data_IF_301962448310
#
_entry.id   IF_301962448310
#
_cell.length_a   1.000
_cell.length_b   1.000
_cell.length_c   1.000
_cell.angle_alpha   90.00
_cell.angle_beta   90.00
_cell.angle_gamma   90.00
#
_symmetry.space_group_name_H-M   'P 1'
#
loop_
_entity.id
_entity.type
_entity.pdbx_description
1 polymer ?
#
# COMPACT_ATOMS: atom_id res chain seq x y z
N UNK A 1 19.52 14.17 -5.35
CA UNK A 1 19.04 14.48 -5.95
C UNK A 1 17.72 16.06 -6.16
N UNK A 2 18.10 16.88 -6.53
CA UNK A 2 16.71 18.00 -6.34
C UNK A 2 15.77 17.44 -7.66
N UNK A 3 14.51 17.39 -7.21
CA UNK A 3 13.90 17.37 -9.15
C UNK A 3 13.26 18.87 -8.84
N UNK A 4 13.23 19.44 -9.49
CA UNK A 4 12.11 20.61 -9.73
C UNK A 4 10.33 20.52 -9.89
N UNK A 5 9.80 20.95 -9.37
CA UNK A 5 8.39 21.00 -8.68
C UNK A 5 7.60 21.28 -10.29
N UNK A 6 7.83 21.56 -11.25
CA UNK A 6 6.97 21.30 -12.14
C UNK A 6 7.47 19.79 -13.25
N UNK A 7 8.87 19.82 -13.23
CA UNK A 7 9.18 18.03 -13.85
C UNK A 7 8.13 17.19 -12.50
N UNK A 8 8.37 17.07 -11.43
CA UNK A 8 7.43 16.24 -10.39
C UNK A 8 6.48 16.36 -10.40
N UNK A 9 5.53 17.76 -11.18
CA UNK A 9 3.93 17.63 -11.36
C UNK A 9 3.87 16.89 -12.89
N UNK A 10 4.64 17.39 -13.51
CA UNK A 10 4.10 16.70 -15.31
C UNK A 10 4.40 14.47 -15.27
N UNK A 11 5.24 14.32 -13.81
CA UNK A 11 5.51 12.71 -14.33
C UNK A 11 4.57 12.23 -12.93
N UNK A 12 4.38 12.85 -11.73
CA UNK A 12 3.72 12.83 -10.39
C UNK A 12 2.11 12.27 -11.03
N UNK A 13 1.65 12.79 -11.77
CA UNK A 13 0.18 12.64 -12.77
C UNK A 13 0.04 11.52 -12.74
N UNK A 14 0.93 10.17 -13.33
CA UNK A 14 1.04 8.58 -13.52
C UNK A 14 0.43 8.17 -12.61
N UNK A 15 1.15 8.69 -10.85
CA UNK A 15 1.11 7.74 -10.15
C UNK A 15 -0.12 7.82 -9.20
N UNK A 16 -0.96 9.16 -9.04
CA UNK A 16 -1.88 9.49 -8.59
C UNK A 16 -2.91 9.64 -9.37
N UNK A 17 -4.38 9.45 -8.51
CA UNK A 17 -5.56 9.62 -9.39
C UNK A 17 -6.05 10.93 -9.88
N UNK A 18 -5.53 11.82 -9.00
CA UNK A 18 -5.60 13.14 -8.88
C UNK A 18 -5.69 13.87 -7.32
N UNK A 19 -6.37 15.38 -7.23
CA UNK A 19 -6.81 15.81 -5.90
C UNK A 19 -7.73 15.47 -5.10
N UNK A 20 -8.50 14.71 -5.77
CA UNK A 20 -10.09 14.40 -5.25
C UNK A 20 -10.72 13.30 -5.00
N UNK A 21 -11.34 12.94 -4.25
CA UNK A 21 -12.24 11.62 -4.10
C UNK A 21 -13.04 11.33 -5.84
N UNK A 22 -13.37 12.24 -6.19
CA UNK A 22 -13.86 11.66 -7.69
C UNK A 22 -13.16 11.57 -8.48
N UNK A 23 -11.51 12.22 -8.46
CA UNK A 23 -10.53 11.69 -9.17
C UNK A 23 -10.03 10.12 -9.07
N UNK A 24 -10.11 9.86 -7.49
CA UNK A 24 -10.15 8.45 -7.06
C UNK A 24 -10.76 7.04 -7.75
N UNK A 25 -12.13 7.99 -7.71
CA UNK A 25 -13.58 6.92 -8.60
C UNK A 25 -13.46 6.58 -9.55
N UNK A 26 -13.00 7.93 -10.36
CA UNK A 26 -12.61 7.47 -11.71
C UNK A 26 -11.55 6.69 -12.43
N UNK A 27 -10.75 6.55 -11.28
CA UNK A 27 -9.73 6.08 -11.62
C UNK A 27 -10.16 4.31 -11.59
N UNK A 28 -10.50 4.35 -9.67
CA UNK A 28 -10.75 2.91 -10.01
C UNK A 28 -11.76 2.43 -10.45
N UNK A 29 -12.98 2.79 -10.84
CA UNK A 29 -13.70 2.81 -11.88
C UNK A 29 -13.39 1.88 -13.23
N UNK A 30 -12.42 2.44 -13.91
CA UNK A 30 -11.76 1.90 -15.16
C UNK A 30 -10.90 0.84 -14.99
N UNK A 31 -10.02 0.91 -13.53
CA UNK A 31 -9.32 -0.75 -13.03
C UNK A 31 -10.47 -2.10 -13.26
N UNK A 32 -11.64 -1.33 -12.44
CA UNK A 32 -12.77 -2.45 -12.59
C UNK A 32 -13.23 -2.68 -13.18
N UNK A 33 -13.41 -2.27 -14.89
CA UNK A 33 -13.36 -2.44 -16.00
C UNK A 33 -12.74 -3.50 -16.33
N UNK A 34 -11.42 -3.93 -16.07
CA UNK A 34 -10.32 -4.67 -16.23
C UNK A 34 -10.35 -5.72 -15.13
N UNK A 35 -11.18 -5.97 -14.87
CA UNK A 35 -11.35 -7.09 -13.22
C UNK A 35 -9.63 -6.69 -12.17
N UNK A 36 -9.21 -5.22 -12.39
CA UNK A 36 -8.41 -5.31 -11.07
C UNK A 36 -8.89 -4.26 -10.19
N UNK A 37 -8.50 -4.66 -8.91
CA UNK A 37 -9.09 -3.87 -7.60
C UNK A 37 -8.70 -3.04 -7.46
N UNK A 38 -9.04 -2.13 -6.41
CA UNK A 38 -8.12 -0.78 -6.10
C UNK A 38 -8.14 -0.85 -4.62
N UNK A 39 -6.84 0.09 -4.42
CA UNK A 39 -6.82 0.23 -2.47
C UNK A 39 -6.98 1.72 -2.48
N UNK A 40 -8.00 2.51 -1.82
CA UNK A 40 -7.44 4.17 -2.10
C UNK A 40 -7.32 4.57 -0.72
N UNK A 41 -6.09 5.76 -1.36
CA UNK A 41 -5.50 5.80 0.04
C UNK A 41 -5.68 7.66 -0.32
N UNK A 42 -5.66 8.16 0.72
CA UNK A 42 -5.48 9.76 1.36
C UNK A 42 -3.97 9.92 1.36
N UNK A 43 -3.85 10.73 0.62
CA UNK A 43 -2.44 11.65 0.87
C UNK A 43 -2.28 12.27 1.78
N UNK A 44 -1.59 11.41 2.95
CA UNK A 44 -1.49 12.53 3.96
C UNK A 44 -0.45 11.43 4.98
N UNK A 45 0.33 12.31 6.07
CA UNK A 45 1.08 11.55 7.05
C UNK A 45 1.16 12.70 8.14
N UNK A 46 2.30 12.10 8.97
CA UNK A 46 2.76 12.75 10.19
C UNK A 46 2.04 14.15 11.01
N UNK A 47 0.54 13.66 11.25
CA UNK A 47 -0.16 15.09 11.55
C UNK A 47 -0.03 15.22 12.75
N UNK A 48 0.24 16.37 13.33
CA UNK A 48 -0.05 16.89 14.51
C UNK A 48 -0.82 17.62 15.32
N UNK A 49 -1.71 17.44 14.80
CA UNK A 49 -3.04 18.60 15.25
C UNK A 49 -4.41 17.64 15.00
N UNK A 50 -4.94 17.25 16.43
CA UNK A 50 -6.39 15.91 16.61
C UNK A 50 -7.32 17.01 15.34
N UNK A 51 -7.48 17.97 14.91
CA UNK A 51 -8.50 18.56 14.34
C UNK A 51 -8.17 18.01 12.89
N UNK A 52 -7.42 17.82 12.67
CA UNK A 52 -6.60 17.18 11.46
C UNK A 52 -6.39 15.78 10.70
N UNK A 53 -6.20 15.07 12.03
CA UNK A 53 -6.49 13.85 12.43
C UNK A 53 -7.68 13.24 12.33
N UNK A 54 -8.66 13.67 12.88
CA UNK A 54 -10.65 13.81 12.78
C UNK A 54 -10.64 14.07 11.63
N UNK A 55 -10.22 15.49 10.81
CA UNK A 55 -10.31 15.30 9.30
C UNK A 55 -10.03 14.58 8.48
N UNK A 56 -8.67 13.54 8.65
CA UNK A 56 -8.59 12.77 8.04
C UNK A 56 -9.44 11.45 8.20
N UNK A 57 -10.17 11.00 9.17
CA UNK A 57 -10.83 10.07 10.02
C UNK A 57 -12.63 9.68 8.98
N UNK A 58 -13.05 11.25 9.02
CA UNK A 58 -14.26 11.73 8.72
C UNK A 58 -13.84 11.74 7.09
N UNK A 59 -12.81 11.78 6.14
CA UNK A 59 -12.62 11.46 4.97
C UNK A 59 -12.85 10.12 4.42
N UNK A 60 -11.69 9.43 5.38
CA UNK A 60 -11.46 7.75 5.45
C UNK A 60 -12.72 7.28 5.44
N UNK A 61 -14.04 8.10 6.36
CA UNK A 61 -15.27 6.97 6.02
C UNK A 61 -15.91 7.78 5.04
N UNK A 62 -15.96 8.96 4.43
CA UNK A 62 -16.39 9.21 3.32
C UNK A 62 -15.69 8.34 2.02
N UNK A 63 -14.68 7.99 1.81
CA UNK A 63 -14.27 7.29 0.86
C UNK A 63 -14.82 5.72 0.87
N UNK A 64 -14.69 4.75 2.14
CA UNK A 64 -15.62 3.70 2.55
C UNK A 64 -16.76 3.60 2.23
N UNK A 65 -18.01 5.06 2.40
CA UNK A 65 -19.43 5.26 2.06
C UNK A 65 -19.51 5.71 0.52
N UNK A 66 -18.40 6.06 -0.34
CA UNK A 66 -18.38 6.52 -2.04
C UNK A 66 -18.16 5.30 -2.46
N UNK A 67 -17.24 3.93 -1.87
CA UNK A 67 -16.78 2.94 -2.57
C UNK A 67 -18.20 1.80 -2.25
N UNK A 68 -19.06 1.82 -1.42
CA UNK A 68 -20.04 1.05 -1.11
C UNK A 68 -21.20 1.64 -1.90
N UNK A 69 -21.72 2.74 -2.31
CA UNK A 69 -22.66 3.47 -3.20
C UNK A 69 -22.61 3.35 -4.10
N UNK A 70 -21.02 3.55 -4.80
CA UNK A 70 -20.76 3.26 -6.04
C UNK A 70 -20.25 1.85 -6.63
N UNK A 71 -20.83 1.02 -5.73
CA UNK A 71 -20.31 -0.52 -5.84
C UNK A 71 -19.10 -0.45 -6.53
N UNK A 72 -17.91 -0.27 -5.83
CA UNK A 72 -16.36 -0.20 -6.43
C UNK A 72 -15.99 -1.40 -5.63
N UNK A 73 -15.13 -2.34 -6.66
CA UNK A 73 -14.46 -3.23 -5.98
C UNK A 73 -12.76 -2.60 -5.88
N UNK A 74 -12.82 -2.06 -4.45
CA UNK A 74 -12.08 -1.77 -4.00
C UNK A 74 -11.92 -1.41 -2.50
N UNK A 75 -11.04 -0.98 -1.33
CA UNK A 75 -10.58 -1.39 -0.42
C UNK A 75 -10.10 0.39 0.32
N UNK A 76 -9.99 0.28 1.45
CA UNK A 76 -8.82 1.56 2.39
C UNK A 76 -8.02 0.96 2.21
N UNK A 77 -6.76 1.79 2.35
CA UNK A 77 -5.20 2.50 3.00
C UNK A 77 -5.81 3.20 3.84
N UNK A 78 -5.25 3.02 5.13
CA UNK A 78 -4.42 4.27 6.16
C UNK A 78 -3.45 4.66 6.72
N UNK A 79 -2.47 5.46 6.91
CA UNK A 79 -1.60 5.66 7.74
C UNK A 79 -2.09 5.74 9.19
N UNK A 80 -1.10 5.21 10.52
CA UNK A 80 -1.16 5.20 11.76
C UNK A 80 -0.94 6.91 12.25
N UNK A 81 0.15 7.54 11.55
CA UNK A 81 0.52 8.86 12.04
C UNK A 81 -0.65 9.91 11.05
N UNK A 82 -1.21 9.34 10.38
CA UNK A 82 -2.41 10.32 9.88
C UNK A 82 -3.60 10.28 10.80
N UNK A 83 -3.66 9.50 11.38
CA UNK A 83 -4.90 9.17 12.52
C UNK A 83 -4.44 9.81 13.33
N UNK A 84 -3.36 10.14 13.99
CA UNK A 84 -2.92 10.75 15.47
C UNK A 84 -1.95 10.42 16.03
N UNK A 85 -1.17 9.30 15.46
CA UNK A 85 -0.36 8.41 16.04
C UNK A 85 0.97 9.63 16.88
N UNK A 86 1.03 9.94 16.43
CA UNK A 86 2.30 11.30 16.79
C UNK A 86 1.66 11.73 18.14
N UNK A 87 0.67 12.27 18.19
CA UNK A 87 -0.33 13.06 19.14
C UNK A 87 -0.19 11.98 20.17
N UNK A 88 -0.76 11.23 20.02
CA UNK A 88 -1.40 9.91 21.12
C UNK A 88 -1.72 8.84 20.52
N UNK A 89 -1.77 7.47 21.30
CA UNK A 89 -1.22 6.60 20.74
C UNK A 89 -3.12 5.87 20.79
N UNK A 90 -4.08 6.23 21.88
CA UNK A 90 -4.84 5.63 21.65
C UNK A 90 -6.23 6.99 21.20
N UNK A 91 -5.88 7.77 21.37
CA UNK A 91 -6.88 8.36 20.79
C UNK A 91 -6.68 7.86 18.99
N UNK A 92 -5.23 7.96 18.44
CA UNK A 92 -5.06 7.22 17.05
C UNK A 92 -6.13 5.93 16.84
N UNK A 93 -5.48 4.71 17.39
CA UNK A 93 -6.26 3.24 17.87
C UNK A 93 -8.02 4.15 18.05
N UNK A 94 -8.64 4.81 18.16
CA UNK A 94 -9.72 5.33 18.64
C UNK A 94 -10.53 5.66 17.17
N UNK A 95 -9.60 6.27 16.44
CA UNK A 95 -10.25 6.68 14.87
C UNK A 95 -9.74 5.67 14.27
N UNK A 96 -8.86 4.42 14.13
CA UNK A 96 -8.89 3.72 13.53
C UNK A 96 -9.96 2.56 13.95
N UNK A 97 -10.41 2.63 15.01
CA UNK A 97 -11.46 1.81 15.19
C UNK A 97 -12.57 2.11 14.59
N UNK A 98 -13.08 3.39 14.83
CA UNK A 98 -14.20 3.93 14.09
C UNK A 98 -14.42 3.55 12.31
N UNK A 99 -13.13 4.15 12.02
CA UNK A 99 -13.00 3.50 10.46
C UNK A 99 -12.90 1.71 10.22
N UNK A 100 -12.40 1.16 11.37
CA UNK A 100 -12.95 -0.25 10.94
C UNK A 100 -14.13 -0.75 11.10
N UNK A 101 -15.14 -0.35 12.10
CA UNK A 101 -16.31 -0.43 12.49
C UNK A 101 -17.21 -0.35 11.46
N UNK A 102 -17.15 1.34 11.04
CA UNK A 102 -17.91 1.69 9.55
C UNK A 102 -17.47 0.10 8.63
N UNK A 103 -16.30 -0.24 7.99
CA UNK A 103 -16.22 -0.62 7.09
C UNK A 103 -16.60 -2.29 7.18
N UNK A 104 -16.74 -2.57 8.85
CA UNK A 104 -17.49 -3.64 8.80
C UNK A 104 -18.74 -3.74 8.50
N UNK A 105 -19.56 -2.73 9.07
CA UNK A 105 -20.71 -2.10 8.47
C UNK A 105 -21.04 -2.52 6.74
N UNK A 106 -20.68 -2.01 6.40
CA UNK A 106 -20.63 -2.01 4.69
C UNK A 106 -20.04 -3.52 4.02
N UNK A 107 -19.42 -4.18 4.96
CA UNK A 107 -18.81 -5.58 4.59
C UNK A 107 -17.39 -4.78 3.53
N UNK A 108 -16.57 -4.51 4.06
CA UNK A 108 -15.55 -3.88 3.85
C UNK A 108 -13.88 -3.99 4.12
N UNK A 109 -12.82 -3.79 3.86
CA UNK A 109 -11.60 -4.05 4.31
C UNK A 109 -11.00 -2.82 4.35
N UNK A 110 -10.02 -2.54 5.74
CA UNK A 110 -8.89 -1.64 6.34
C UNK A 110 -7.77 -1.77 5.84
N UNK A 111 -6.76 -1.52 5.24
CA UNK A 111 -5.72 -1.81 5.09
C UNK A 111 -4.71 -0.34 6.19
N UNK A 112 -4.02 -1.20 7.33
CA UNK A 112 -3.21 -0.39 7.93
C UNK A 112 -1.97 -0.45 7.14
N UNK A 113 -1.39 0.76 6.67
CA UNK A 113 0.19 0.57 6.22
C UNK A 113 0.87 0.76 7.49
N UNK A 114 1.82 0.15 6.86
CA UNK A 114 3.28 0.12 7.72
C UNK A 114 4.38 1.58 7.03
N UNK A 115 4.47 2.32 8.36
CA UNK A 115 5.12 3.54 8.17
C UNK A 115 6.90 3.13 8.67
N UNK A 116 7.86 4.13 9.04
CA UNK A 116 9.41 4.32 9.87
C UNK A 116 9.01 3.11 10.57
N UNK A 117 10.43 2.71 11.37
CA UNK A 117 10.51 1.85 12.17
C UNK A 117 9.73 2.59 13.94
N UNK A 118 10.21 3.90 13.50
CA UNK A 118 9.48 4.53 14.87
C UNK A 118 8.44 3.80 15.29
N UNK A 119 7.64 3.85 14.65
CA UNK A 119 5.87 3.28 14.58
C UNK A 119 4.92 1.36 14.33
N UNK A 120 6.57 0.80 13.93
CA UNK A 120 6.52 -0.05 13.58
C UNK A 120 5.26 -1.38 14.85
N UNK A 121 5.98 -1.10 16.26
CA UNK A 121 5.23 -1.61 17.36
C UNK A 121 3.99 -0.96 17.53
N UNK A 122 3.22 -0.08 17.04
CA UNK A 122 2.40 0.48 17.83
C UNK A 122 1.40 -0.20 16.45
N UNK A 123 2.11 0.14 15.31
CA UNK A 123 1.15 -0.34 14.17
C UNK A 123 0.99 -1.99 14.26
N UNK A 124 1.92 -2.79 14.54
CA UNK A 124 1.39 -3.77 14.67
C UNK A 124 0.66 -4.37 15.94
N UNK A 125 0.55 -3.61 16.75
CA UNK A 125 -0.11 -3.72 18.26
C UNK A 125 -1.61 -3.48 17.86
N UNK A 126 -1.70 -2.03 17.34
CA UNK A 126 -2.73 -1.91 16.91
C UNK A 126 -3.59 -2.92 15.56
N UNK A 127 -2.97 -3.48 14.43
CA UNK A 127 -3.61 -4.77 13.64
C UNK A 127 -4.05 -5.81 14.94
N UNK A 128 -3.26 -6.22 15.56
CA UNK A 128 -3.40 -7.28 16.94
C UNK A 128 -5.30 -6.89 17.53
N UNK A 129 -4.85 -5.71 18.15
CA UNK A 129 -6.21 -5.45 18.76
C UNK A 129 -7.50 -5.49 17.70
N UNK A 130 -7.29 -4.55 16.57
CA UNK A 130 -8.55 -4.41 15.83
C UNK A 130 -9.31 -5.63 15.26
N UNK A 131 -7.85 -6.67 14.90
CA UNK A 131 -8.46 -7.92 13.91
C UNK A 131 -9.42 -8.92 15.10
N UNK A 132 -8.75 -8.70 16.39
CA UNK A 132 -9.09 -9.44 17.81
C UNK A 132 -10.99 -9.27 17.20
N UNK A 133 -11.29 -7.64 17.27
CA UNK A 133 -12.96 -7.66 17.24
C UNK A 133 -13.38 -7.03 16.11
N UNK A 134 -13.08 -7.09 14.76
CA UNK A 134 -12.92 -6.97 13.79
C UNK A 134 -12.40 -7.88 12.67
N UNK A 135 -12.43 -9.44 12.91
CA UNK A 135 -11.76 -10.45 12.12
C UNK A 135 -12.07 -10.26 10.59
N UNK A 136 -11.30 -10.52 9.58
CA UNK A 136 -11.72 -10.39 8.23
C UNK A 136 -11.52 -8.99 7.58
N UNK A 137 -11.93 -8.06 8.66
CA UNK A 137 -12.17 -6.38 7.92
C UNK A 137 -11.34 -5.89 7.97
N UNK A 138 -9.71 -6.00 8.68
CA UNK A 138 -8.40 -5.29 9.01
C UNK A 138 -7.42 -6.08 8.15
N UNK A 139 -6.29 -5.63 7.93
CA UNK A 139 -4.58 -6.00 7.95
C UNK A 139 -3.83 -5.07 8.05
N UNK A 140 -2.40 -5.50 7.98
CA UNK A 140 -1.42 -4.50 8.21
C UNK A 140 -0.32 -4.72 7.07
N UNK A 141 0.20 -3.97 6.61
CA UNK A 141 2.08 -3.97 5.87
C UNK A 141 2.84 -4.57 6.81
N UNK A 142 3.63 -5.59 6.25
CA UNK A 142 5.16 -5.34 6.25
C UNK A 142 6.12 -5.80 5.38
N UNK A 143 7.29 -5.40 5.76
CA UNK A 143 8.45 -4.74 5.08
C UNK A 143 9.32 -5.56 4.98
N UNK A 144 9.61 -6.32 3.87
CA UNK A 144 10.83 -7.03 3.66
C UNK A 144 12.31 -6.41 3.81
N UNK A 145 12.77 -5.39 4.20
CA UNK A 145 14.02 -4.74 4.13
C UNK A 145 14.22 -5.03 5.79
N UNK A 146 13.24 -5.20 6.75
CA UNK A 146 13.24 -4.58 8.62
C UNK A 146 14.12 -6.22 8.55
N UNK A 147 14.46 -6.35 9.14
CA UNK A 147 15.38 -7.54 9.88
C UNK A 147 14.10 -8.34 10.94
N UNK A 148 13.75 -7.28 11.31
CA UNK A 148 12.37 -8.02 12.44
C UNK A 148 11.34 -8.59 11.62
N UNK A 149 11.02 -8.68 10.20
CA UNK A 149 9.86 -9.06 9.72
C UNK A 149 9.37 -10.13 10.12
N UNK A 150 10.56 -11.38 9.76
CA UNK A 150 10.13 -12.72 10.04
C UNK A 150 9.45 -12.97 11.67
N UNK A 151 10.32 -12.24 12.29
CA UNK A 151 9.83 -12.53 14.10
C UNK A 151 8.60 -11.73 13.81
N UNK A 152 7.95 -10.93 13.39
CA UNK A 152 7.03 -10.25 13.55
C UNK A 152 6.01 -11.16 13.45
N UNK A 153 5.90 -11.70 11.91
CA UNK A 153 5.03 -12.82 11.31
C UNK A 153 5.18 -13.79 12.36
N UNK A 154 5.99 -14.58 12.99
CA UNK A 154 5.54 -15.34 13.98
C UNK A 154 5.10 -14.77 15.19
N UNK A 155 5.10 -13.67 15.48
CA UNK A 155 4.63 -13.06 17.09
C UNK A 155 2.69 -12.45 16.60
N UNK A 156 2.75 -12.67 15.35
CA UNK A 156 1.49 -12.14 14.87
C UNK A 156 0.48 -13.64 14.17
N UNK A 157 0.94 -15.21 15.09
CA UNK A 157 0.20 -16.26 14.47
C UNK A 157 -0.96 -16.43 14.18
N UNK A 158 -1.63 -16.12 15.49
CA UNK A 158 -2.81 -16.28 16.00
C UNK A 158 -3.97 -15.44 15.12
N UNK A 159 -5.11 -16.28 15.04
CA UNK A 159 -6.35 -15.74 14.01
C UNK A 159 -6.65 -15.91 12.80
N UNK A 160 -7.43 -15.00 12.35
CA UNK A 160 -7.24 -14.88 10.68
C UNK A 160 -6.33 -13.96 10.55
N UNK A 161 -4.81 -14.01 9.54
CA UNK A 161 -4.14 -13.02 8.91
C UNK A 161 -4.47 -12.70 7.72
N UNK A 162 -3.89 -11.10 8.05
CA UNK A 162 -4.57 -10.30 6.16
C UNK A 162 -2.83 -9.57 6.60
N UNK A 163 -2.00 -9.95 5.26
CA UNK A 163 -1.26 -9.11 5.55
C UNK A 163 -0.78 -8.70 4.06
N UNK A 164 -0.06 -7.38 3.65
CA UNK A 164 0.47 -6.82 2.64
C UNK A 164 2.33 -7.00 2.64
N UNK A 165 2.88 -7.72 1.75
CA UNK A 165 4.02 -7.65 1.83
C UNK A 165 5.03 -6.87 1.02
N UNK A 166 5.95 -6.02 1.19
CA UNK A 166 6.33 -4.93 0.09
C UNK A 166 8.02 -5.17 0.69
N UNK A 167 8.86 -4.12 -0.67
CA UNK A 167 9.66 -4.42 0.14
C UNK A 167 10.50 -3.30 1.59
N UNK A 168 9.59 -2.35 1.19
CA UNK A 168 9.67 -0.94 2.37
C UNK A 168 10.50 -0.21 1.44
N UNK A 169 10.43 1.47 2.14
CA UNK A 169 10.64 2.83 1.43
C UNK A 169 11.21 3.56 2.35
N UNK A 170 11.36 3.24 3.33
CA UNK A 170 11.72 4.35 4.34
C UNK A 170 13.08 4.37 4.70
N UNK A 171 13.78 5.63 5.06
CA UNK A 171 15.42 5.37 4.91
C UNK A 171 16.03 5.32 6.57
N UNK A 172 16.02 3.84 6.56
CA UNK A 172 16.56 3.31 7.98
C UNK A 172 17.80 2.84 8.26
N UNK A 173 18.10 3.08 9.63
CA UNK A 173 19.77 2.85 9.88
C UNK A 173 20.61 1.27 9.37
N UNK A 174 21.12 0.94 9.06
CA UNK A 174 21.52 -0.66 9.01
C UNK A 174 21.21 -1.82 9.99
N UNK A 175 21.31 -0.97 11.21
CA UNK A 175 21.36 -2.11 12.22
C UNK A 175 19.61 -2.60 12.03
N UNK A 176 18.56 -1.47 11.88
CA UNK A 176 17.06 -2.12 11.76
C UNK A 176 16.76 -2.60 10.17
N UNK A 177 17.32 -1.99 9.25
CA UNK A 177 17.03 -2.62 7.86
C UNK A 177 18.39 -3.36 6.81
N UNK A 178 17.87 -4.26 6.43
CA UNK A 178 19.07 -4.39 5.40
C UNK A 178 19.13 -3.50 3.71
N UNK A 179 20.17 -3.26 2.98
CA UNK A 179 20.63 -2.34 2.06
C UNK A 179 21.09 -2.61 1.04
N UNK A 180 21.40 -4.21 1.08
CA UNK A 180 21.85 -4.84 -0.37
C UNK A 180 20.08 -5.20 -0.81
N UNK A 181 20.15 -4.77 -2.37
CA UNK A 181 18.58 -5.59 -2.74
C UNK A 181 18.47 -7.11 -3.00
N UNK A 182 19.43 -7.69 -3.32
CA UNK A 182 19.47 -9.44 -3.14
C UNK A 182 18.35 -9.44 -2.14
N UNK A 183 19.59 -9.22 -0.75
CA UNK A 183 18.81 -9.97 0.72
C UNK A 183 17.82 -8.89 0.83
N UNK A 184 17.35 -8.13 0.42
CA UNK A 184 16.02 -7.69 0.55
C UNK A 184 14.62 -8.41 -0.61
N UNK A 185 15.54 -8.94 -1.23
CA UNK A 185 14.59 -9.92 -2.05
C UNK A 185 14.71 -11.39 -1.65
N UNK A 186 15.93 -11.52 -1.11
CA UNK A 186 15.41 -13.04 -0.38
C UNK A 186 14.62 -13.18 0.84
N UNK A 187 14.60 -11.83 2.01
CA UNK A 187 14.03 -11.80 2.87
C UNK A 187 12.50 -11.53 2.41
N UNK A 188 12.45 -10.86 1.34
CA UNK A 188 10.53 -10.66 1.02
C UNK A 188 9.97 -12.90 0.73
N UNK A 189 11.15 -12.90 -0.05
CA UNK A 189 10.54 -14.26 -0.20
C UNK A 189 10.44 -15.49 1.19
N UNK A 190 11.59 -15.46 1.85
CA UNK A 190 11.35 -16.07 2.89
C UNK A 190 10.05 -15.74 3.95
N UNK A 191 10.02 -14.46 3.60
CA UNK A 191 8.91 -13.59 4.97
C UNK A 191 7.46 -14.17 4.10
N UNK A 192 7.66 -14.23 2.84
CA UNK A 192 5.88 -15.17 2.26
C UNK A 192 6.13 -16.11 2.27
N UNK A 193 6.99 -17.26 1.95
CA UNK A 193 7.08 -18.77 2.47
C UNK A 193 6.39 -18.72 3.85
N UNK A 194 6.93 -17.75 5.13
CA UNK A 194 5.95 -17.58 6.27
C UNK A 194 4.99 -17.46 6.43
N UNK A 195 4.35 -16.15 5.78
CA UNK A 195 2.66 -15.97 5.58
C UNK A 195 2.55 -17.03 5.29
N UNK A 196 2.76 -17.98 3.86
CA UNK A 196 1.96 -18.96 3.49
C UNK A 196 1.64 -20.05 4.52
N UNK A 197 2.89 -20.74 4.74
CA UNK A 197 2.79 -21.95 5.81
C UNK A 197 2.10 -21.22 7.27
N UNK A 198 1.51 -20.48 8.16
CA UNK A 198 0.46 -19.60 8.24
C UNK A 198 -0.88 -19.82 8.19
N UNK A 199 -1.11 -19.99 6.25
CA UNK A 199 -2.63 -19.73 5.96
C UNK A 199 -2.61 -18.70 6.05
N UNK A 200 -2.00 -17.24 5.80
CA UNK A 200 -2.06 -15.65 6.06
C UNK A 200 -3.07 -15.28 4.11
N UNK A 201 -3.90 -14.36 4.23
CA UNK A 201 -3.70 -13.84 2.84
C UNK A 201 -3.05 -12.98 2.58
N UNK A 202 -2.42 -12.78 1.53
CA UNK A 202 -0.95 -11.78 1.22
C UNK A 202 -1.31 -11.37 0.35
N UNK A 203 -1.14 -9.99 0.44
CA UNK A 203 -1.50 -8.78 -0.89
C UNK A 203 0.11 -8.81 -0.82
N UNK A 204 1.02 -9.57 -2.31
CA UNK A 204 2.20 -9.41 -2.85
C UNK A 204 2.10 -8.35 -3.60
N UNK A 205 3.31 -7.67 -3.00
CA UNK A 205 3.16 -5.63 -3.48
C UNK A 205 5.24 -5.36 -3.69
N UNK A 206 4.72 -5.98 -5.09
CA UNK A 206 6.27 -5.41 -5.69
C UNK A 206 5.94 -5.97 -7.10
N UNK A 207 6.95 -4.86 -8.21
CA UNK A 207 6.80 -4.43 -9.54
C UNK A 207 8.20 -5.09 -10.02
N UNK A 208 8.90 -6.15 -9.31
CA UNK A 208 9.82 -7.03 -9.34
C UNK A 208 9.66 -8.08 -9.99
N UNK A 209 9.64 -8.54 -11.24
CA UNK A 209 9.56 -9.87 -12.08
C UNK A 209 10.03 -10.82 -11.32
N UNK A 210 11.26 -11.09 -10.78
CA UNK A 210 12.19 -11.94 -10.24
C UNK A 210 10.97 -12.35 -8.97
N UNK A 211 10.88 -11.02 -7.97
CA UNK A 211 9.72 -11.79 -6.86
C UNK A 211 8.45 -12.25 -7.10
N UNK A 212 7.55 -11.78 -8.29
CA UNK A 212 6.45 -12.55 -8.99
C UNK A 212 6.78 -13.45 -9.55
N UNK A 213 7.87 -14.32 -10.16
CA UNK A 213 8.01 -15.54 -10.74
C UNK A 213 8.41 -16.47 -9.05
N UNK A 214 9.14 -15.71 -8.34
CA UNK A 214 9.35 -16.80 -6.72
C UNK A 214 8.16 -17.13 -6.18
N UNK A 215 7.35 -15.94 -6.13
CA UNK A 215 5.87 -15.62 -5.52
C UNK A 215 4.98 -16.38 -6.27
N UNK A 216 4.34 -16.86 -7.49
CA UNK A 216 4.02 -18.06 -8.40
C UNK A 216 4.86 -19.45 -7.69
N UNK A 217 5.92 -19.65 -7.82
CA UNK A 217 6.40 -20.85 -7.14
C UNK A 217 6.14 -21.47 -5.71
N UNK A 218 5.95 -20.38 -4.82
CA UNK A 218 5.23 -20.70 -3.57
C UNK A 218 3.89 -20.62 -3.86
N UNK A 219 3.18 -19.98 -4.38
CA UNK A 219 1.88 -20.06 -4.94
C UNK A 219 1.27 -21.84 -5.02
N UNK A 220 2.19 -21.98 -6.08
CA UNK A 220 2.40 -23.80 -6.58
C UNK A 220 2.59 -24.72 -5.43
N UNK A 221 4.02 -24.13 -5.01
CA UNK A 221 4.36 -25.51 -4.03
C UNK A 221 2.70 -25.13 -2.88
N UNK A 222 1.97 -24.15 -2.46
CA UNK A 222 1.28 -24.57 -1.14
C UNK A 222 -0.33 -24.96 -1.77
N UNK A 223 -0.64 -25.00 -3.27
CA UNK A 223 -1.58 -24.95 -3.62
C UNK A 223 -2.06 -24.21 -3.63
N UNK A 224 -2.30 -22.85 -2.86
CA UNK A 224 -2.79 -21.90 -3.34
C UNK A 224 -3.86 -21.62 -3.89
N UNK A 225 -5.13 -21.29 -3.74
CA UNK A 225 -6.45 -20.60 -4.48
C UNK A 225 -6.25 -19.02 -5.11
N UNK A 226 -7.05 -18.96 -5.81
CA UNK A 226 -7.05 -17.02 -5.90
C UNK A 226 -7.40 -16.33 -5.17
N UNK A 227 -8.11 -16.80 -4.24
CA UNK A 227 -8.88 -16.35 -2.88
C UNK A 227 -7.86 -16.26 -1.98
N UNK A 228 -6.73 -16.98 -1.92
CA UNK A 228 -5.92 -17.05 -1.01
C UNK A 228 -4.67 -15.63 -0.59
N UNK A 229 -4.64 -14.86 -2.30
CA UNK A 229 -3.96 -13.86 -2.30
C UNK A 229 -4.24 -12.94 -3.26
N UNK A 230 -3.42 -11.86 -3.51
CA UNK A 230 -3.35 -11.16 -4.32
C UNK A 230 -1.87 -10.35 -5.02
N UNK A 231 -1.69 -10.03 -6.23
CA UNK A 231 -0.93 -9.24 -6.35
C UNK A 231 -1.18 -8.01 -6.25
N UNK A 232 -0.23 -7.45 -5.65
CA UNK A 232 -0.42 -5.35 -5.61
C UNK A 232 0.01 -4.73 -6.29
N UNK A 233 0.24 -3.46 -6.98
CA UNK A 233 0.93 -2.61 -7.67
C UNK A 233 1.16 -1.22 -7.67
N UNK A 234 1.20 -0.86 -7.78
CA UNK A 234 1.18 0.79 -7.77
C UNK A 234 0.66 1.43 -9.07
N UNK A 235 -0.33 2.77 -9.00
CA UNK A 235 -0.72 2.95 -10.27
C UNK A 235 0.16 3.56 -10.90
N UNK A 236 0.34 3.80 -12.59
CA UNK A 236 1.13 4.17 -13.41
C UNK A 236 2.54 3.67 -13.54
N UNK A 237 2.67 2.50 -12.36
CA UNK A 237 3.81 1.65 -12.64
C UNK A 237 4.08 0.49 -13.39
N UNK A 238 4.17 -0.10 -14.07
CA UNK A 238 4.63 -1.65 -15.01
C UNK A 238 3.58 -2.13 -15.40
N UNK A 239 2.17 -1.52 -16.14
CA UNK A 239 1.24 -1.51 -16.54
C UNK A 239 1.17 -2.64 -17.36
N UNK A 240 2.13 -2.89 -18.29
CA UNK A 240 2.62 -4.20 -18.82
C UNK A 240 2.27 -5.49 -18.27
N UNK A 241 3.71 -5.28 -17.29
CA UNK A 241 3.53 -6.29 -15.93
C UNK A 241 2.02 -6.69 -15.26
N UNK A 242 1.23 -5.68 -14.84
CA UNK A 242 -0.17 -6.07 -14.30
C UNK A 242 -0.72 -6.58 -15.52
N UNK A 243 -0.77 -6.33 -16.66
CA UNK A 243 -2.07 -6.53 -17.58
C UNK A 243 -1.69 -8.48 -17.50
N UNK A 244 -0.60 -8.81 -17.68
CA UNK A 244 0.11 -9.88 -17.87
C UNK A 244 -0.04 -11.16 -17.00
N UNK A 245 -0.12 -10.37 -15.43
CA UNK A 245 -0.75 -11.11 -14.38
C UNK A 245 -2.18 -11.23 -14.20
N UNK A 246 -3.14 -9.94 -14.33
CA UNK A 246 -4.09 -10.06 -14.91
C UNK A 246 -4.87 -10.95 -15.97
N UNK A 247 -4.13 -11.45 -17.07
CA UNK A 247 -4.66 -12.33 -18.25
C UNK A 247 -4.17 -13.92 -17.53
N UNK A 248 -2.94 -14.02 -16.97
CA UNK A 248 -2.86 -15.24 -16.40
C UNK A 248 -4.06 -15.74 -15.09
N UNK A 249 -4.85 -14.91 -14.74
CA UNK A 249 -6.26 -14.89 -14.29
C UNK A 249 -5.83 -14.91 -12.89
N UNK A 250 -4.81 -14.07 -12.22
CA UNK A 250 -4.56 -13.83 -10.87
C UNK A 250 -5.54 -13.02 -10.62
N UNK A 251 -5.65 -12.31 -8.97
CA UNK A 251 -6.26 -11.80 -8.50
C UNK A 251 -5.23 -10.02 -8.40
N UNK A 252 -5.58 -9.18 -8.50
CA UNK A 252 -4.34 -8.07 -8.72
C UNK A 252 -5.38 -7.24 -8.20
N UNK A 253 -4.71 -6.09 -7.14
CA UNK A 253 -5.07 -4.64 -6.62
C UNK A 253 -3.79 -3.56 -7.29
N UNK A 254 -4.30 -2.45 -7.70
CA UNK A 254 -3.65 -1.16 -7.65
C UNK A 254 -4.13 -0.29 -6.77
N UNK A 255 -3.07 0.07 -6.00
CA UNK A 255 -2.66 1.14 -5.06
C UNK A 255 -2.96 2.56 -5.64
N UNK A 256 -4.20 3.45 -5.51
CA UNK A 256 -4.40 4.57 -5.95
C UNK A 256 -4.77 5.80 -4.74
N UNK A 257 -3.58 6.13 -4.83
CA UNK A 257 -3.58 7.44 -3.92
C UNK A 257 -4.12 8.62 -4.76
N UNK A 258 -4.80 9.84 -3.64
CA UNK A 258 -5.13 10.86 -4.38
C UNK A 258 -5.16 11.93 -3.02
N UNK A 259 -5.25 13.19 -3.44
CA UNK A 259 -5.66 14.01 -2.37
C UNK A 259 -4.17 15.36 -2.83
N UNK A 260 -4.18 16.46 -1.88
CA UNK A 260 -3.60 17.56 -2.12
C UNK A 260 -2.10 17.65 -2.09
N UNK A 261 -1.61 16.66 -1.12
CA UNK A 261 -0.43 16.31 -0.28
C UNK A 261 0.44 15.52 -1.31
N UNK A 262 0.27 15.57 -2.65
CA UNK A 262 0.98 14.26 -3.53
C UNK A 262 2.36 15.11 -4.06
N UNK A 263 2.57 16.11 -3.50
CA UNK A 263 4.68 16.10 -4.27
C UNK A 263 5.20 15.75 -3.60
N UNK A 264 5.36 15.40 -2.03
CA UNK A 264 5.89 14.45 -1.43
C UNK A 264 6.06 13.19 -1.58
N UNK A 265 4.92 12.69 -2.00
CA UNK A 265 4.46 11.13 -2.81
C UNK A 265 5.05 11.16 -4.06
N UNK A 266 5.05 11.86 -4.70
CA UNK A 266 5.55 11.62 -6.07
C UNK A 266 7.00 11.69 -6.20
N UNK A 267 7.35 13.05 -5.42
CA UNK A 267 9.29 12.76 -4.92
C UNK A 267 9.47 11.26 -4.76
N UNK A 268 8.86 11.18 -3.59
CA UNK A 268 9.18 9.50 -3.64
C UNK A 268 9.40 8.22 -4.62
N UNK A 269 8.55 8.41 -5.21
CA UNK A 269 8.53 7.80 -6.64
C UNK A 269 9.31 7.95 -7.33
N UNK A 270 9.56 9.28 -7.82
CA UNK A 270 11.00 9.44 -8.97
C UNK A 270 11.93 9.12 -8.23
N UNK A 271 12.08 9.11 -6.48
CA UNK A 271 13.54 8.29 -6.65
C UNK A 271 13.81 6.75 -6.70
N UNK A 272 12.95 6.53 -6.16
CA UNK A 272 12.90 4.73 -6.25
C UNK A 272 13.05 4.70 -7.48
N UNK A 273 12.43 5.35 -8.29
CA UNK A 273 12.81 4.54 -10.34
C UNK A 273 13.59 5.91 -10.95
N UNK A 274 14.61 5.76 -10.90
CA UNK A 274 15.61 6.52 -11.69
C UNK A 274 15.33 6.92 -13.05
N UNK A 275 14.90 5.23 -13.79
CA UNK A 275 14.72 5.52 -15.00
C UNK A 275 13.72 5.94 -15.31
N UNK A 276 12.44 6.05 -14.76
CA UNK A 276 11.35 6.71 -14.78
C UNK A 276 12.03 8.03 -15.00
N UNK A 277 12.35 8.67 -14.12
CA UNK A 277 13.30 10.14 -13.79
C UNK A 277 14.25 10.28 -15.13
N UNK A 278 14.95 9.86 -15.64
CA UNK A 278 15.65 9.37 -17.18
C UNK A 278 14.76 9.70 -18.36
N UNK A 279 13.85 8.70 -18.04
CA UNK A 279 12.87 8.52 -19.51
C UNK A 279 11.80 10.14 -19.28
N UNK A 280 11.60 10.59 -18.37
CA UNK A 280 11.22 11.66 -17.82
C UNK A 280 11.73 13.25 -18.12
N UNK A 281 12.86 12.94 -18.01
CA UNK A 281 13.96 14.32 -18.29
C UNK A 281 13.94 14.31 -19.46
N UNK A 282 14.53 12.99 -20.60
CA UNK A 282 14.38 13.27 -21.84
C UNK A 282 12.98 13.60 -22.59
N UNK A 283 11.67 13.12 -22.04
CA UNK A 283 11.13 13.56 -23.14
C UNK A 283 10.81 15.40 -22.79
N UNK A 284 10.99 15.92 -21.64
CA UNK A 284 10.85 17.20 -21.34
C UNK A 284 11.60 17.98 -21.77
N UNK A 285 12.77 17.43 -21.89
CA UNK A 285 13.80 18.24 -23.35
C UNK A 285 13.64 18.27 -24.65
N UNK A 286 12.89 17.35 -24.80
CA UNK A 286 12.69 16.97 -26.10
C UNK A 286 11.18 18.09 -26.58
N UNK A 287 10.75 18.01 -25.80
CA UNK A 287 9.09 19.17 -25.48
C UNK A 287 10.26 20.40 -25.47
N UNK A 288 11.25 20.85 -25.08
CA UNK A 288 11.35 22.16 -25.32
C UNK A 288 12.12 22.20 -26.37
N UNK A 289 12.44 21.40 -27.41
CA UNK A 289 13.82 21.45 -28.46
C UNK A 289 12.36 21.59 -29.68
N UNK A 290 10.96 21.92 -29.49
CA UNK A 290 10.06 21.77 -30.40
C UNK A 290 8.87 23.24 -29.94
N UNK A 291 9.18 23.36 -29.22
CA UNK A 291 8.64 25.11 -29.17
C UNK A 291 9.98 26.03 -29.14
#
# INVERSE_FOLDING_TARGET
>A
MYIPSPIVYFFGKGYIAGQTLYDAVRVTRELNKKNIMATIDILGEAVTKKEEAIFFKNECIKVLSTIDKEGLNANLSLKPTQMGLEIDRDFALNNINEIVSFAKDINNFVRIDMEDSKWTDNTLLFYKELREEFPGNVGTVLQSYLRRTPKDIDSLSDGLLNFRLCKGIYNEPRKIAYKDPYIINQNFIYSLDKMFQKRAYVGIATHDEKLIFESLRLIEKYGLKKEDYEFQMLLGVDEELRDIIVSAGHRLRVYVPFGQKWLAYSRRRLKENPNIAKHALRQFLHLQRHT
#
